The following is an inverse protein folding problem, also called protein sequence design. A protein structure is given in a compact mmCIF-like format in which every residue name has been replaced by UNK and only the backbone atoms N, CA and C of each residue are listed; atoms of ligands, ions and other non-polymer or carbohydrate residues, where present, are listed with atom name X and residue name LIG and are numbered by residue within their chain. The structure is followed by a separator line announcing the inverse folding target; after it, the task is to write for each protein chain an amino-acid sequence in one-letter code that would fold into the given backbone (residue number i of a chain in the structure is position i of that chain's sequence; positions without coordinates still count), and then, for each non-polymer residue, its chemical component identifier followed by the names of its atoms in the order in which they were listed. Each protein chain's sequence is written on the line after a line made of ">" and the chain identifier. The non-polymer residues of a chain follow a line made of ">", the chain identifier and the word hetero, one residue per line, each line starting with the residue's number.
data_IF_137070945398
#
_entry.id   IF_137070945398
#
_cell.length_a   1.000
_cell.length_b   1.000
_cell.length_c   1.000
_cell.angle_alpha   90.00
_cell.angle_beta   90.00
_cell.angle_gamma   90.00
#
_symmetry.space_group_name_H-M   'P 1'
#
loop_
_entity.id
_entity.type
_entity.pdbx_description
1 polymer ?
#
# COMPACT_ATOMS: atom_id res chain seq x y z
N UNK A 1 -38.47 -18.71 37.05
CA UNK A 1 -38.71 -18.88 38.93
C UNK A 1 -37.69 -19.91 39.27
N UNK A 2 -37.00 -19.37 39.79
CA UNK A 2 -35.72 -19.65 40.41
C UNK A 2 -34.62 -20.31 39.89
N UNK A 3 -33.05 -19.30 40.04
CA UNK A 3 -31.73 -19.57 41.06
C UNK A 3 -31.64 -20.80 41.35
N UNK A 4 -30.55 -20.82 40.55
CA UNK A 4 -29.46 -21.41 41.31
C UNK A 4 -27.77 -20.63 41.10
N UNK A 5 -27.30 -19.60 41.75
CA UNK A 5 -26.42 -19.24 42.14
C UNK A 5 -25.27 -20.82 42.19
N UNK A 6 -24.01 -20.39 41.54
CA UNK A 6 -22.89 -20.87 41.66
C UNK A 6 -21.52 -20.28 41.36
N UNK A 7 -21.21 -19.67 42.20
CA UNK A 7 -20.22 -18.81 42.26
C UNK A 7 -19.12 -20.25 41.86
N UNK A 8 -17.83 -19.90 41.05
CA UNK A 8 -16.32 -20.22 41.35
C UNK A 8 -15.57 -19.06 41.04
N UNK A 9 -15.12 -18.47 42.52
CA UNK A 9 -14.27 -17.51 42.57
C UNK A 9 -12.65 -18.16 42.44
N UNK A 10 -11.87 -17.08 42.63
CA UNK A 10 -10.32 -16.75 42.53
C UNK A 10 -9.40 -17.65 41.90
N UNK A 11 -8.45 -17.25 41.20
CA UNK A 11 -7.39 -18.14 41.25
C UNK A 11 -6.54 -16.94 40.21
N UNK A 12 -6.17 -16.03 40.64
CA UNK A 12 -4.59 -15.23 39.39
C UNK A 12 -4.04 -14.42 40.40
N UNK A 13 -2.73 -14.98 40.88
CA UNK A 13 -1.73 -14.22 42.05
C UNK A 13 -0.65 -13.88 40.96
N UNK A 14 -0.65 -12.53 40.96
CA UNK A 14 -0.10 -11.06 40.56
C UNK A 14 1.26 -10.83 41.67
N UNK A 15 2.54 -11.42 41.15
CA UNK A 15 3.23 -11.23 41.86
C UNK A 15 4.13 -9.96 41.35
N UNK A 16 5.01 -9.20 42.35
CA UNK A 16 6.11 -8.08 42.06
C UNK A 16 6.52 -7.07 41.04
N UNK A 17 6.48 -6.22 41.29
CA UNK A 17 6.92 -4.55 41.35
C UNK A 17 8.36 -5.24 40.87
N UNK A 18 9.21 -4.15 39.65
CA UNK A 18 10.31 -3.50 39.68
C UNK A 18 10.51 -2.62 39.06
N UNK A 19 10.78 -1.08 39.22
CA UNK A 19 11.26 -0.20 38.28
C UNK A 19 12.12 -0.41 38.26
N UNK A 20 13.15 0.39 37.08
CA UNK A 20 13.94 1.28 36.47
C UNK A 20 13.96 1.71 35.06
N UNK A 21 13.82 2.94 34.95
CA UNK A 21 15.13 4.11 35.17
C UNK A 21 16.44 3.62 34.48
N UNK A 22 16.21 4.16 33.07
CA UNK A 22 17.54 4.52 32.41
C UNK A 22 16.94 5.75 31.70
N UNK A 23 17.78 7.03 31.42
CA UNK A 23 18.15 8.36 31.09
C UNK A 23 18.77 7.74 29.76
N UNK A 24 18.21 8.94 28.86
CA UNK A 24 19.50 9.69 27.98
C UNK A 24 19.77 9.17 26.36
N UNK A 25 19.48 10.11 25.67
CA UNK A 25 20.05 11.12 24.66
C UNK A 25 19.27 12.50 24.11
N UNK A 26 19.78 13.34 24.62
CA UNK A 26 19.19 14.96 24.24
C UNK A 26 20.84 15.26 23.32
N UNK A 27 20.19 16.47 22.51
CA UNK A 27 21.34 16.89 21.21
C UNK A 27 20.80 16.17 20.35
N UNK A 28 20.01 17.22 19.01
CA UNK A 28 20.33 18.52 18.89
C UNK A 28 20.99 18.72 17.66
N UNK A 29 20.83 19.13 16.52
CA UNK A 29 21.87 19.82 15.45
C UNK A 29 20.92 20.72 14.44
N UNK A 30 20.45 21.57 14.30
CA UNK A 30 20.03 22.42 12.86
C UNK A 30 21.08 22.70 11.98
N UNK A 31 20.91 22.71 10.84
CA UNK A 31 21.69 23.31 9.90
C UNK A 31 20.93 22.83 8.63
N UNK A 32 20.18 24.38 8.03
CA UNK A 32 20.22 24.33 6.61
C UNK A 32 21.43 24.51 6.08
N UNK A 33 21.57 24.39 4.91
CA UNK A 33 22.57 24.65 3.88
C UNK A 33 22.36 24.83 2.28
N UNK A 34 21.67 25.89 2.04
CA UNK A 34 21.66 26.52 1.05
C UNK A 34 22.61 26.47 -0.37
N UNK A 35 22.29 25.62 -1.51
CA UNK A 35 22.74 26.43 -2.44
C UNK A 35 22.44 25.33 -3.74
N UNK A 36 21.61 26.36 -4.89
CA UNK A 36 21.60 25.73 -6.11
C UNK A 36 22.73 26.87 -7.23
N UNK A 37 23.18 26.85 -8.28
CA UNK A 37 22.61 25.78 -9.24
C UNK A 37 23.41 25.22 -10.32
N UNK A 38 23.01 24.64 -11.44
CA UNK A 38 23.33 24.02 -12.22
C UNK A 38 24.98 23.71 -13.30
N UNK A 39 25.09 22.71 -13.61
CA UNK A 39 25.34 22.82 -14.62
C UNK A 39 25.73 20.94 -15.06
N UNK A 40 25.16 20.86 -16.73
CA UNK A 40 25.14 19.74 -17.73
C UNK A 40 26.56 18.95 -17.92
N UNK A 41 25.77 17.77 -17.86
CA UNK A 41 27.06 16.63 -18.36
C UNK A 41 25.65 15.74 -18.90
N UNK A 42 26.33 15.86 -20.13
CA UNK A 42 25.20 14.68 -20.73
C UNK A 42 25.90 13.39 -20.87
N UNK A 43 25.46 12.46 -19.96
CA UNK A 43 25.84 11.03 -19.76
C UNK A 43 25.13 10.29 -21.05
N UNK A 44 25.80 10.40 -22.39
CA UNK A 44 25.58 8.49 -23.27
C UNK A 44 24.89 7.69 -22.32
N UNK A 45 23.79 7.34 -22.59
CA UNK A 45 23.56 6.14 -21.85
C UNK A 45 24.22 4.72 -22.41
N UNK A 46 25.48 4.50 -21.81
CA UNK A 46 25.58 2.78 -21.53
C UNK A 46 24.11 1.83 -21.35
N UNK A 47 23.74 1.07 -22.46
CA UNK A 47 22.46 0.43 -22.06
C UNK A 47 22.94 -0.38 -20.60
N UNK A 48 22.05 -0.02 -19.53
CA UNK A 48 22.28 -0.61 -18.17
C UNK A 48 21.62 -2.14 -18.12
N UNK A 49 22.24 -3.01 -17.80
CA UNK A 49 21.98 -4.35 -17.67
C UNK A 49 20.68 -4.78 -17.46
N UNK A 50 19.76 -5.03 -17.68
CA UNK A 50 18.47 -5.70 -17.57
C UNK A 50 18.39 -6.17 -16.53
N UNK A 51 18.31 -5.75 -15.34
CA UNK A 51 17.84 -6.34 -13.92
C UNK A 51 16.70 -6.91 -13.66
N UNK A 52 16.90 -8.66 -13.52
CA UNK A 52 15.76 -9.56 -13.50
C UNK A 52 15.42 -8.56 -12.19
N UNK A 53 14.65 -7.75 -11.32
CA UNK A 53 13.86 -8.36 -10.33
C UNK A 53 12.91 -8.89 -10.81
N UNK A 54 12.12 -9.33 -9.93
CA UNK A 54 10.74 -10.08 -10.19
C UNK A 54 10.11 -9.42 -10.33
N UNK A 55 9.45 -9.47 -11.58
CA UNK A 55 8.62 -8.42 -12.20
C UNK A 55 7.39 -7.99 -11.79
N UNK A 56 7.60 -6.00 -11.57
CA UNK A 56 7.25 -5.79 -10.76
C UNK A 56 7.00 -5.49 -9.43
N UNK A 57 7.86 -5.87 -8.47
CA UNK A 57 8.28 -5.95 -7.36
C UNK A 57 7.69 -4.88 -6.01
N UNK A 58 7.79 -3.81 -7.02
CA UNK A 58 6.88 -2.51 -6.29
C UNK A 58 5.65 -2.33 -6.26
N UNK A 59 5.00 -3.10 -7.79
CA UNK A 59 3.50 -3.35 -7.80
C UNK A 59 3.20 -3.88 -6.63
N UNK A 60 3.81 -5.66 -6.61
CA UNK A 60 3.30 -6.26 -5.60
C UNK A 60 3.39 -5.62 -4.18
N UNK A 61 4.45 -4.96 -3.92
CA UNK A 61 4.80 -4.23 -2.34
C UNK A 61 3.36 -3.35 -2.20
N UNK A 62 3.05 -2.04 -3.02
CA UNK A 62 1.79 -1.07 -2.60
C UNK A 62 0.60 -1.69 -2.70
N UNK A 63 0.34 -2.74 -3.44
CA UNK A 63 -0.85 -3.77 -3.72
C UNK A 63 -1.00 -4.27 -2.18
N UNK A 64 -0.02 -4.94 -1.84
CA UNK A 64 -0.25 -5.89 -0.63
C UNK A 64 -0.34 -4.73 0.81
N UNK A 65 0.41 -3.80 0.57
CA UNK A 65 0.24 -2.59 1.92
C UNK A 65 -1.08 -1.67 1.61
N UNK A 66 -1.92 -1.54 0.82
CA UNK A 66 -3.04 -0.54 0.54
C UNK A 66 -4.16 -1.59 -0.32
N UNK A 67 -3.80 -2.09 -1.65
CA UNK A 67 -4.89 -2.36 -2.44
C UNK A 67 -5.58 -3.51 -2.14
N UNK A 68 -4.86 -4.43 -1.64
CA UNK A 68 -5.34 -5.59 -1.14
C UNK A 68 -6.89 -5.56 -0.17
N UNK A 69 -6.78 -4.09 0.99
CA UNK A 69 -7.47 -4.49 1.35
C UNK A 69 -9.13 -4.22 0.79
N UNK A 70 -9.28 -3.98 -0.37
CA UNK A 70 -10.28 -4.36 -1.53
C UNK A 70 -10.42 -5.01 -2.29
N UNK A 71 -9.34 -4.64 -2.84
CA UNK A 71 -9.12 -6.22 -4.16
C UNK A 71 -8.96 -7.47 -4.03
N UNK A 72 -7.78 -7.82 -3.11
CA UNK A 72 -7.82 -9.06 -2.59
C UNK A 72 -9.21 -9.89 -2.57
N UNK A 73 -10.29 -10.06 -2.05
CA UNK A 73 -11.53 -10.61 -1.93
C UNK A 73 -12.57 -9.72 -2.74
N UNK A 74 -12.32 -8.78 -3.33
CA UNK A 74 -13.08 -7.73 -3.65
C UNK A 74 -14.31 -7.24 -3.01
N UNK A 75 -13.99 -6.42 -1.85
CA UNK A 75 -14.95 -5.82 -0.89
C UNK A 75 -15.61 -4.65 -1.78
N UNK A 76 -16.40 -4.64 -1.66
CA UNK A 76 -17.77 -3.40 -1.97
C UNK A 76 -17.45 -3.28 -3.79
N UNK A 77 -17.15 -4.50 -4.49
CA UNK A 77 -17.34 -4.64 -5.51
C UNK A 77 -15.89 -4.34 -6.47
N UNK A 78 -15.28 -4.15 -5.34
CA UNK A 78 -13.34 -4.32 -6.34
C UNK A 78 -13.51 -5.00 -7.03
N UNK A 79 -12.59 -4.61 -8.00
CA UNK A 79 -12.08 -5.78 -9.31
C UNK A 79 -11.24 -6.51 -8.22
N UNK A 80 -11.41 -8.06 -8.40
CA UNK A 80 -10.45 -8.99 -7.76
C UNK A 80 -8.81 -9.21 -8.84
N UNK A 81 -7.91 -8.89 -8.73
CA UNK A 81 -7.12 -9.22 -9.16
C UNK A 81 -6.99 -11.31 -10.19
N UNK A 82 -7.30 -11.10 -11.46
CA UNK A 82 -7.00 -13.17 -12.05
C UNK A 82 -8.17 -12.88 -12.26
N UNK A 83 -9.86 -12.39 -11.76
CA UNK A 83 -11.01 -12.00 -12.70
C UNK A 83 -11.00 -11.83 -13.53
N UNK A 84 -10.47 -12.77 -15.04
CA UNK A 84 -10.58 -12.22 -15.98
C UNK A 84 -11.74 -11.70 -16.57
N UNK A 85 -12.93 -12.48 -16.42
CA UNK A 85 -13.70 -11.77 -16.76
C UNK A 85 -14.26 -10.30 -16.30
N UNK A 86 -14.08 -10.11 -15.21
CA UNK A 86 -14.00 -8.73 -14.58
C UNK A 86 -12.99 -7.70 -15.56
N UNK A 87 -11.87 -8.44 -15.50
CA UNK A 87 -10.60 -7.46 -16.28
C UNK A 87 -10.47 -7.17 -17.42
N UNK A 88 -11.23 -8.01 -18.25
CA UNK A 88 -11.06 -7.71 -19.89
C UNK A 88 -11.95 -6.76 -20.15
N UNK A 89 -13.05 -6.29 -19.93
CA UNK A 89 -13.40 -4.92 -20.23
C UNK A 89 -12.86 -3.50 -19.25
N UNK A 90 -11.76 -3.79 -18.58
CA UNK A 90 -10.70 -2.80 -17.55
C UNK A 90 -9.85 -2.46 -18.73
N UNK A 91 -9.02 -3.62 -18.90
CA UNK A 91 -7.93 -3.99 -19.69
C UNK A 91 -8.61 -3.28 -21.13
N UNK A 92 -9.48 -3.45 -21.81
CA UNK A 92 -9.80 -2.59 -22.82
C UNK A 92 -9.58 -0.94 -22.78
N UNK A 93 -9.76 -0.40 -21.60
CA UNK A 93 -9.88 0.87 -22.01
C UNK A 93 -8.24 1.67 -21.98
N UNK A 94 -7.82 0.78 -21.81
CA UNK A 94 -6.05 0.85 -21.79
C UNK A 94 -5.08 0.89 -20.73
N UNK A 95 -4.28 1.12 -20.16
CA UNK A 95 -3.43 1.76 -19.20
C UNK A 95 -3.94 3.23 -18.07
N UNK A 96 -3.64 4.25 -19.14
CA UNK A 96 -3.62 5.23 -19.03
C UNK A 96 -5.22 5.21 -18.22
N UNK A 97 -6.23 4.81 -18.91
CA UNK A 97 -7.54 5.02 -17.83
C UNK A 97 -7.68 4.60 -16.27
N UNK A 98 -6.86 3.35 -16.24
CA UNK A 98 -6.61 2.25 -15.37
C UNK A 98 -5.76 2.96 -14.04
N UNK A 99 -5.05 3.82 -14.53
CA UNK A 99 -3.79 4.78 -13.72
C UNK A 99 -5.01 6.21 -13.61
N UNK A 100 -5.54 6.89 -14.19
CA UNK A 100 -6.17 8.20 -13.91
C UNK A 100 -7.13 7.46 -12.70
N UNK A 101 -8.06 6.30 -13.19
CA UNK A 101 -8.87 6.25 -12.06
C UNK A 101 -8.39 5.79 -10.47
N UNK A 102 -7.44 5.45 -10.61
CA UNK A 102 -6.80 4.25 -9.68
C UNK A 102 -6.24 6.10 -8.67
N UNK A 103 -5.44 6.87 -9.51
CA UNK A 103 -4.79 8.18 -8.70
C UNK A 103 -5.70 9.24 -8.67
N UNK A 104 -6.27 9.42 -9.40
CA UNK A 104 -7.44 10.60 -9.24
C UNK A 104 -9.37 10.09 -7.71
N UNK A 105 -8.99 8.52 -8.13
CA UNK A 105 -10.33 8.35 -7.76
C UNK A 105 -11.63 7.74 -8.95
N UNK A 106 -12.44 6.85 -8.16
CA UNK A 106 -13.50 6.97 -9.22
C UNK A 106 -14.75 6.00 -8.89
N UNK A 107 -15.49 6.50 -9.36
CA UNK A 107 -17.08 6.03 -9.28
C UNK A 107 -17.61 5.20 -9.98
N UNK A 108 -17.59 3.92 -10.32
CA UNK A 108 -18.09 2.98 -11.65
C UNK A 108 -19.47 2.05 -11.08
N UNK A 109 -20.02 2.06 -11.54
CA UNK A 109 -21.30 1.00 -11.21
C UNK A 109 -20.84 -0.20 -10.63
N UNK A 110 -20.09 -0.63 -9.86
CA UNK A 110 -19.93 -1.55 -8.46
C UNK A 110 -19.25 -1.40 -7.73
N UNK A 111 -19.08 0.47 -7.42
CA UNK A 111 -18.67 0.76 -5.99
C UNK A 111 -17.73 2.19 -6.54
N UNK A 112 -17.17 2.47 -5.81
CA UNK A 112 -16.02 3.47 -5.35
C UNK A 112 -14.65 3.15 -5.19
N UNK A 113 -13.66 3.85 -6.01
CA UNK A 113 -12.49 3.64 -5.81
C UNK A 113 -11.76 5.26 -5.17
N UNK A 114 -11.53 5.05 -3.61
CA UNK A 114 -11.28 6.18 -3.53
C UNK A 114 -9.36 6.80 -4.04
N UNK A 115 -8.98 8.02 -4.37
CA UNK A 115 -7.96 8.32 -4.58
C UNK A 115 -6.79 7.52 -4.09
N UNK A 116 -5.61 7.48 -5.02
CA UNK A 116 -4.61 6.56 -4.64
C UNK A 116 -5.05 5.35 -4.15
N UNK A 117 -6.06 4.61 -4.12
CA UNK A 117 -6.76 3.73 -3.37
C UNK A 117 -6.82 3.69 -1.57
N UNK A 118 -6.96 5.47 -1.55
CA UNK A 118 -6.67 5.82 -0.25
C UNK A 118 -5.52 5.92 0.24
N UNK A 119 -4.25 5.79 -0.26
CA UNK A 119 -3.35 6.20 0.33
C UNK A 119 -2.64 7.27 -0.08
N UNK A 120 -2.70 8.38 0.72
CA UNK A 120 -2.38 9.89 0.85
C UNK A 120 -1.09 10.25 0.49
N UNK A 121 -0.32 8.90 0.64
CA UNK A 121 1.07 9.58 0.59
C UNK A 121 1.82 8.34 -0.77
N UNK A 122 1.25 7.99 -1.30
CA UNK A 122 1.26 6.95 -2.62
C UNK A 122 2.06 8.12 -3.42
N UNK A 123 2.77 8.01 -4.36
CA UNK A 123 3.54 8.93 -5.71
C UNK A 123 2.57 7.96 -6.85
N UNK A 124 2.58 8.21 -7.39
CA UNK A 124 1.32 8.35 -9.41
C UNK A 124 2.06 7.24 -9.31
N UNK A 125 3.74 7.02 -9.63
CA UNK A 125 4.42 5.42 -9.97
C UNK A 125 4.30 4.59 -8.92
N UNK A 126 4.20 4.64 -8.00
CA UNK A 126 3.48 3.27 -7.40
C UNK A 126 2.50 2.85 -7.39
N UNK A 127 1.46 4.01 -7.52
CA UNK A 127 0.47 3.51 -7.63
C UNK A 127 -0.21 3.06 -9.13
N UNK A 128 0.78 3.35 -10.19
CA UNK A 128 0.69 2.78 -11.76
C UNK A 128 1.27 1.72 -11.56
N UNK A 129 2.44 0.94 -10.69
CA UNK A 129 2.86 -0.18 -10.46
C UNK A 129 1.93 -0.56 -9.80
N UNK A 130 1.30 -0.94 -8.93
CA UNK A 130 0.45 -1.57 -8.32
C UNK A 130 -1.15 -1.88 -9.68
N UNK A 131 -1.40 -1.07 -10.37
CA UNK A 131 -2.23 -1.16 -11.46
C UNK A 131 -1.82 -2.16 -12.22
N UNK A 132 -0.29 -2.22 -12.32
CA UNK A 132 0.09 -3.10 -13.46
C UNK A 132 0.20 -4.23 -12.77
N UNK A 133 0.50 -4.46 -11.55
CA UNK A 133 0.57 -6.18 -10.91
C UNK A 133 -1.05 -6.46 -10.58
N UNK A 134 -1.47 -5.51 -10.91
CA UNK A 134 -3.12 -6.10 -10.77
C UNK A 134 -3.45 -6.91 -12.06
N UNK A 135 -2.99 -5.97 -12.92
CA UNK A 135 -3.55 -5.91 -14.46
C UNK A 135 -2.54 -7.03 -15.42
N UNK A 136 -1.48 -7.76 -14.85
CA UNK A 136 -0.58 -8.46 -15.30
C UNK A 136 -1.30 -10.10 -14.52
N UNK A 137 -1.71 -9.66 -13.02
CA UNK A 137 -2.63 -11.41 -13.07
C UNK A 137 -3.77 -12.04 -13.50
N UNK A 138 -4.28 -10.58 -14.14
CA UNK A 138 -5.21 -10.67 -14.36
C UNK A 138 -5.68 -10.33 -16.64
N UNK A 139 -4.50 -10.54 -17.27
CA UNK A 139 -4.73 -11.18 -18.51
C UNK A 139 -4.75 -12.78 -18.76
#
# INVERSE_FOLDING_TARGET
>A
MRLICKSFAVGVSAAALLSLAACGQKEGDSAANTAAPAASATVAAAPAPASTAPENALGKSVFGKTCAMCHAAGVAGAPKPGDKADWGPRIAQGNETLYKHAIEGFTGAKGMMPPRGGGSTLSDDEVKAAVDHMVSLSK
#
